data_IF_715711531611
#
_entry.id   IF_715711531611
#
_cell.length_a   1.000
_cell.length_b   1.000
_cell.length_c   1.000
_cell.angle_alpha   90.00
_cell.angle_beta   90.00
_cell.angle_gamma   90.00
#
_symmetry.space_group_name_H-M   'P 1'
#
loop_
_entity.id
_entity.type
_entity.pdbx_description
1 polymer ?
#
# COMPACT_ATOMS: atom_id res chain seq x y z
N UNK A 1 19.43 -69.01 -27.78
CA UNK A 1 17.83 -67.92 -26.41
C UNK A 1 18.63 -66.93 -26.27
N UNK A 2 18.13 -65.80 -26.70
CA UNK A 2 19.30 -64.43 -25.72
C UNK A 2 17.79 -64.26 -24.96
N UNK A 3 18.32 -63.99 -23.93
CA UNK A 3 17.32 -63.55 -22.65
C UNK A 3 17.93 -62.39 -22.46
N UNK A 4 16.74 -61.13 -22.55
CA UNK A 4 16.75 -59.56 -22.36
C UNK A 4 16.15 -59.57 -21.06
N UNK A 5 17.48 -58.83 -20.01
CA UNK A 5 16.60 -58.45 -19.12
C UNK A 5 16.38 -57.34 -19.44
N UNK A 6 15.21 -56.78 -18.69
CA UNK A 6 14.17 -55.24 -18.60
C UNK A 6 14.05 -54.83 -17.10
N UNK A 7 15.47 -54.15 -17.03
CA UNK A 7 15.34 -52.92 -16.11
C UNK A 7 14.45 -52.08 -15.36
N UNK A 8 13.67 -52.44 -14.55
CA UNK A 8 12.87 -51.48 -14.36
C UNK A 8 13.53 -50.50 -13.35
N UNK A 9 13.41 -49.07 -14.00
CA UNK A 9 13.71 -48.19 -13.16
C UNK A 9 12.43 -47.55 -12.05
N UNK A 10 12.74 -47.79 -10.78
CA UNK A 10 11.81 -47.03 -10.17
C UNK A 10 11.86 -45.29 -10.35
N UNK A 11 11.05 -44.61 -10.52
CA UNK A 11 11.37 -43.17 -10.31
C UNK A 11 10.67 -43.05 -9.05
N UNK A 12 11.22 -41.99 -8.25
CA UNK A 12 11.23 -41.83 -7.23
C UNK A 12 10.75 -40.52 -7.22
N UNK A 13 9.50 -40.01 -6.83
CA UNK A 13 9.01 -38.62 -6.83
C UNK A 13 9.17 -38.42 -5.39
N UNK A 14 9.78 -37.42 -5.53
CA UNK A 14 10.70 -36.17 -3.99
C UNK A 14 9.02 -35.48 -4.10
N UNK A 15 8.07 -35.52 -3.62
CA UNK A 15 7.16 -34.45 -3.21
C UNK A 15 7.98 -33.62 -2.10
N UNK A 16 8.36 -32.47 -2.53
CA UNK A 16 8.94 -31.26 -1.70
C UNK A 16 7.79 -30.63 -1.10
N UNK A 17 7.64 -31.18 -0.02
CA UNK A 17 6.91 -30.12 0.72
C UNK A 17 6.81 -28.84 0.54
N UNK A 18 6.03 -27.70 -0.37
CA UNK A 18 6.17 -26.19 -1.01
C UNK A 18 5.48 -25.90 0.70
N UNK A 19 6.15 -24.89 1.38
CA UNK A 19 5.40 -24.54 2.30
C UNK A 19 4.25 -23.55 1.49
N UNK A 20 3.01 -22.95 2.02
CA UNK A 20 1.72 -22.32 1.46
C UNK A 20 2.25 -20.82 1.46
N UNK A 21 2.69 -20.54 2.14
CA UNK A 21 3.02 -19.00 2.89
C UNK A 21 4.58 -18.75 3.20
N UNK A 22 4.79 -17.77 3.28
CA UNK A 22 6.42 -17.32 3.64
C UNK A 22 6.23 -17.48 5.37
N UNK A 23 7.55 -17.83 5.92
CA UNK A 23 8.09 -18.04 7.46
C UNK A 23 8.06 -17.08 7.99
N UNK A 24 8.22 -17.24 9.28
CA UNK A 24 8.43 -16.00 10.17
C UNK A 24 9.56 -15.25 9.88
N UNK A 25 9.72 -14.24 9.86
CA UNK A 25 10.48 -13.05 10.35
C UNK A 25 12.07 -13.89 10.76
N UNK A 26 13.03 -13.56 10.16
CA UNK A 26 14.56 -14.04 10.37
C UNK A 26 14.58 -15.74 9.64
N UNK A 27 13.55 -16.13 9.21
CA UNK A 27 13.21 -17.10 8.61
C UNK A 27 13.83 -17.38 6.74
N UNK A 28 14.92 -18.01 5.95
CA UNK A 28 14.99 -18.00 4.27
C UNK A 28 13.29 -18.36 4.14
N UNK A 29 13.32 -17.17 2.69
CA UNK A 29 11.83 -17.09 2.22
C UNK A 29 10.69 -16.18 2.80
N UNK A 30 10.95 -15.92 3.94
CA UNK A 30 10.53 -15.02 4.85
C UNK A 30 9.51 -13.15 3.50
N UNK A 31 8.89 -12.69 3.40
CA UNK A 31 8.36 -11.76 3.05
C UNK A 31 8.21 -11.02 4.17
N UNK A 32 8.76 -10.99 5.63
CA UNK A 32 8.32 -9.69 6.71
C UNK A 32 9.10 -8.91 6.60
N UNK A 33 8.83 -7.48 6.31
CA UNK A 33 9.84 -6.50 6.10
C UNK A 33 10.01 -5.82 7.80
N UNK A 34 11.44 -5.31 7.93
CA UNK A 34 11.68 -4.59 9.11
C UNK A 34 11.31 -3.61 8.93
N UNK A 35 10.89 -2.85 10.28
CA UNK A 35 10.34 -1.21 10.59
C UNK A 35 11.42 -0.30 10.23
N UNK A 36 12.63 -0.77 10.12
CA UNK A 36 13.82 0.33 9.52
C UNK A 36 14.13 0.05 8.52
N UNK A 37 12.96 -0.48 7.45
CA UNK A 37 13.46 -0.67 6.02
C UNK A 37 13.40 0.40 5.26
N UNK A 38 14.36 0.75 4.47
CA UNK A 38 14.35 2.11 3.14
C UNK A 38 12.96 1.82 2.40
N UNK A 39 12.60 0.27 2.31
CA UNK A 39 11.29 0.75 1.19
C UNK A 39 10.23 1.74 1.65
N UNK A 40 10.32 1.76 2.79
CA UNK A 40 9.35 3.14 3.45
C UNK A 40 9.28 4.52 3.41
N UNK A 41 8.40 4.84 2.12
CA UNK A 41 8.47 6.19 1.94
C UNK A 41 7.84 6.88 3.03
N UNK A 42 7.10 6.86 3.55
CA UNK A 42 6.20 7.37 4.34
C UNK A 42 5.35 6.77 5.40
N UNK A 43 4.30 7.13 6.34
CA UNK A 43 3.35 6.14 7.38
C UNK A 43 2.14 7.00 7.67
N UNK A 44 1.33 6.24 8.27
CA UNK A 44 0.49 6.87 8.24
C UNK A 44 0.22 8.48 9.38
N UNK A 45 -0.17 8.99 8.59
CA UNK A 45 -0.36 10.54 9.37
C UNK A 45 -1.71 11.08 10.20
N UNK A 46 -2.56 9.67 10.09
CA UNK A 46 -3.71 9.89 10.91
C UNK A 46 -4.25 8.53 11.17
N UNK A 47 -5.09 8.35 12.62
CA UNK A 47 -5.82 7.07 12.95
C UNK A 47 -7.34 7.86 13.81
N UNK A 48 -8.13 6.62 13.19
CA UNK A 48 -9.53 6.90 13.99
C UNK A 48 -9.37 5.59 14.47
N UNK A 49 -9.76 5.28 16.07
CA UNK A 49 -9.68 3.84 16.30
C UNK A 49 -11.32 3.71 17.21
N UNK A 50 -12.63 2.52 16.93
CA UNK A 50 -13.40 2.20 17.47
C UNK A 50 -13.12 0.73 18.47
N UNK A 51 -12.74 0.96 19.30
CA UNK A 51 -12.74 -0.13 20.12
C UNK A 51 -13.82 -1.01 20.36
N UNK A 52 -13.47 -2.67 21.08
CA UNK A 52 -14.57 -3.38 21.11
C UNK A 52 -13.89 -3.56 22.54
N UNK A 53 -14.98 -4.97 23.09
CA UNK A 53 -14.86 -5.48 24.27
C UNK A 53 -13.69 -6.30 24.63
N UNK A 54 -13.13 -6.47 25.39
CA UNK A 54 -11.89 -6.96 26.06
C UNK A 54 -11.83 -8.71 26.01
N UNK A 55 -13.46 -9.12 26.04
CA UNK A 55 -13.74 -10.46 26.00
C UNK A 55 -15.62 -10.42 25.86
N UNK A 56 -15.82 -10.43 24.48
CA UNK A 56 -16.85 -10.22 23.67
C UNK A 56 -18.07 -11.19 24.22
N UNK A 57 -17.60 -12.46 24.95
CA UNK A 57 -18.13 -14.15 25.20
C UNK A 57 -18.23 -13.94 26.66
N UNK A 58 -17.52 -12.62 27.31
CA UNK A 58 -17.68 -12.64 29.13
C UNK A 58 -18.99 -12.13 29.64
N UNK A 59 -18.60 -12.05 30.89
CA UNK A 59 -19.79 -11.09 31.40
C UNK A 59 -19.22 -9.69 32.16
N UNK A 60 -18.12 -9.79 31.03
CA UNK A 60 -17.05 -8.50 31.68
C UNK A 60 -17.90 -7.26 30.57
N UNK A 61 -17.76 -6.21 30.46
CA UNK A 61 -18.24 -4.97 29.71
C UNK A 61 -17.32 -4.22 29.71
N UNK A 62 -15.60 -4.05 30.09
CA UNK A 62 -14.95 -3.18 29.76
C UNK A 62 -14.52 -3.29 28.45
N UNK A 63 -13.84 -2.44 27.26
CA UNK A 63 -13.25 -2.15 26.30
C UNK A 63 -12.15 -2.31 26.53
N UNK A 64 -11.37 -2.79 25.19
CA UNK A 64 -9.66 -2.98 25.22
C UNK A 64 -9.47 -1.06 25.67
N UNK A 65 -8.42 -1.10 26.20
CA UNK A 65 -8.07 0.28 26.54
C UNK A 65 -6.11 0.58 26.73
N UNK A 66 -5.56 -0.39 26.33
CA UNK A 66 -4.02 0.16 26.11
C UNK A 66 -3.74 0.82 24.73
N UNK A 67 -3.16 1.95 24.55
CA UNK A 67 -2.92 3.20 23.69
C UNK A 67 -3.35 3.44 23.71
N UNK A 68 -3.24 4.98 22.56
CA UNK A 68 -4.22 5.98 22.39
C UNK A 68 -4.01 5.72 20.51
N UNK A 69 -5.42 6.09 20.04
CA UNK A 69 -5.04 6.01 18.20
C UNK A 69 -3.56 6.74 18.04
N UNK A 70 -3.06 8.00 18.62
CA UNK A 70 -1.96 8.44 18.09
C UNK A 70 -1.06 7.62 18.30
N UNK A 71 -0.63 6.77 18.84
CA UNK A 71 0.67 5.48 18.39
C UNK A 71 0.32 4.36 17.26
N UNK A 72 -0.70 4.50 16.26
CA UNK A 72 -0.82 4.27 15.03
C UNK A 72 -0.11 5.20 14.28
N UNK A 73 0.41 6.06 14.66
CA UNK A 73 0.96 7.09 13.97
C UNK A 73 1.83 7.03 13.73
N UNK A 74 2.48 7.39 12.20
CA UNK A 74 4.20 7.55 12.29
C UNK A 74 5.49 6.36 12.05
N UNK A 75 6.55 6.14 12.57
CA UNK A 75 7.04 5.03 11.91
C UNK A 75 6.87 4.02 13.57
N UNK A 76 6.48 2.70 13.13
CA UNK A 76 7.02 1.72 14.27
C UNK A 76 7.79 1.67 14.98
N UNK A 77 7.48 2.24 16.29
CA UNK A 77 8.38 2.27 17.60
C UNK A 77 7.89 1.85 18.75
N UNK A 78 7.02 0.24 18.34
CA UNK A 78 6.49 -0.48 19.64
C UNK A 78 5.61 -0.31 20.65
N UNK A 79 5.00 1.05 20.77
CA UNK A 79 3.73 2.11 21.31
C UNK A 79 2.77 1.72 20.24
N UNK A 80 1.45 0.85 20.65
CA UNK A 80 0.45 0.34 20.49
C UNK A 80 -1.11 0.52 20.78
N UNK A 81 -1.60 0.54 20.10
CA UNK A 81 -3.61 0.66 20.38
C UNK A 81 -4.14 -0.74 19.97
N UNK A 82 -4.59 -1.30 21.33
CA UNK A 82 -5.35 -2.34 21.19
C UNK A 82 -6.91 -1.88 20.86
N UNK A 83 -7.16 -3.05 19.69
CA UNK A 83 -8.65 -3.18 19.15
C UNK A 83 -9.95 -3.65 20.25
N UNK A 84 -9.72 -4.49 20.43
CA UNK A 84 -10.49 -5.48 21.03
C UNK A 84 -11.03 -6.21 20.68
N UNK A 85 -11.91 -7.74 21.14
CA UNK A 85 -12.81 -8.22 19.95
C UNK A 85 -13.90 -7.86 19.17
N UNK A 86 -12.90 -7.88 17.79
CA UNK A 86 -13.92 -7.39 16.65
C UNK A 86 -13.73 -5.53 16.13
N UNK A 87 -13.15 -5.42 16.82
CA UNK A 87 -12.53 -3.74 17.30
C UNK A 87 -11.93 -3.02 15.64
N UNK A 88 -11.92 -2.03 15.44
CA UNK A 88 -11.35 -1.57 14.45
C UNK A 88 -10.69 -0.18 14.19
N UNK A 89 -9.61 -0.08 13.65
CA UNK A 89 -9.09 1.22 13.12
C UNK A 89 -8.64 1.56 11.72
N UNK A 90 -8.85 2.71 11.63
CA UNK A 90 -9.15 3.30 10.13
C UNK A 90 -7.58 4.54 10.24
N UNK A 91 -6.99 3.74 9.37
CA UNK A 91 -5.61 5.14 9.26
C UNK A 91 -5.41 5.75 7.78
N UNK A 92 -5.17 6.85 8.01
CA UNK A 92 -5.17 7.97 6.50
C UNK A 92 -3.85 8.42 6.63
N UNK A 93 -3.49 8.84 5.05
CA UNK A 93 -2.45 8.98 4.79
C UNK A 93 -2.27 10.69 3.79
N UNK A 94 -0.92 11.19 4.48
CA UNK A 94 -1.05 12.59 3.72
C UNK A 94 -0.51 12.29 2.21
N UNK A 95 -0.25 11.26 1.61
CA UNK A 95 0.33 10.83 0.71
C UNK A 95 -0.88 9.47 0.17
N UNK A 96 -1.81 9.55 -0.59
CA UNK A 96 -2.29 8.01 -1.14
C UNK A 96 -1.19 6.83 -1.58
N UNK A 97 -1.77 6.23 -0.84
CA UNK A 97 -1.09 4.46 -1.53
C UNK A 97 -1.38 4.71 -2.94
N UNK A 98 -0.43 3.98 -3.88
CA UNK A 98 -0.66 3.71 -4.89
C UNK A 98 -0.04 1.99 -5.09
N UNK A 99 -1.18 1.91 -5.87
CA UNK A 99 -0.34 -0.18 -6.75
C UNK A 99 0.42 0.10 -7.76
N UNK A 100 1.26 -0.19 -7.46
CA UNK A 100 2.92 -0.65 -8.18
C UNK A 100 3.19 -1.83 -7.96
N UNK A 101 4.48 -2.63 -8.74
CA UNK A 101 5.21 -3.63 -8.64
C UNK A 101 5.67 -4.42 -7.32
N UNK A 102 5.08 -5.20 -6.70
CA UNK A 102 4.95 -6.15 -5.11
C UNK A 102 4.15 -4.85 -4.24
N UNK A 103 4.67 -5.44 -2.99
CA UNK A 103 4.31 -4.73 -1.82
C UNK A 103 3.91 -3.19 -1.49
N UNK A 104 3.24 -2.60 -1.54
CA UNK A 104 2.75 -0.82 -1.55
C UNK A 104 2.86 -0.54 -0.02
N UNK A 105 2.49 -1.91 0.92
CA UNK A 105 2.61 -1.22 2.53
C UNK A 105 3.18 -2.39 3.20
N UNK A 106 2.78 -1.83 4.62
CA UNK A 106 2.82 -3.24 5.68
C UNK A 106 2.50 -2.86 6.73
N UNK A 107 1.70 -3.28 7.93
CA UNK A 107 0.95 -2.99 8.68
C UNK A 107 1.90 -3.66 10.06
N UNK A 108 2.28 -3.15 11.20
CA UNK A 108 2.51 -3.77 12.27
C UNK A 108 2.19 -3.45 13.13
N UNK A 109 2.43 -4.96 14.48
CA UNK A 109 1.65 -5.48 15.39
C UNK A 109 3.10 -5.66 16.31
N UNK A 110 2.44 -6.40 17.25
CA UNK A 110 3.54 -6.43 18.73
C UNK A 110 3.73 -8.06 19.23
N UNK A 111 3.63 -8.68 17.83
CA UNK A 111 3.50 -10.29 18.18
C UNK A 111 5.27 -10.32 18.94
N UNK A 112 5.34 -12.08 19.73
CA UNK A 112 6.70 -12.03 19.84
C UNK A 112 7.10 -13.76 19.84
N UNK A 113 8.31 -14.25 19.18
CA UNK A 113 8.44 -15.49 19.88
C UNK A 113 8.28 -15.92 20.71
N UNK A 114 8.17 -17.72 20.63
CA UNK A 114 7.36 -18.50 21.09
C UNK A 114 8.23 -19.11 22.05
N UNK A 115 9.59 -19.26 21.62
CA UNK A 115 10.74 -20.33 21.88
C UNK A 115 10.35 -22.04 21.00
N UNK A 116 8.81 -21.97 20.55
CA UNK A 116 9.35 -23.11 19.51
C UNK A 116 8.89 -22.91 18.27
N UNK A 117 9.97 -24.06 17.51
CA UNK A 117 10.05 -24.08 16.54
C UNK A 117 9.59 -23.82 15.40
N UNK A 118 9.18 -22.46 14.77
CA UNK A 118 8.23 -22.11 13.42
C UNK A 118 7.11 -21.93 14.21
N UNK A 119 6.92 -21.36 15.49
CA UNK A 119 5.77 -20.76 15.71
C UNK A 119 5.89 -19.20 16.60
N UNK A 120 4.90 -18.32 16.56
CA UNK A 120 4.99 -17.19 17.45
C UNK A 120 3.80 -16.96 17.98
N UNK A 121 3.97 -16.29 18.95
CA UNK A 121 2.45 -15.90 19.24
C UNK A 121 2.13 -14.38 18.23
N UNK A 122 1.14 -14.56 17.65
CA UNK A 122 0.63 -13.49 16.61
C UNK A 122 -1.00 -13.30 16.99
N UNK A 123 -1.17 -11.87 16.77
CA UNK A 123 -1.87 -11.36 16.85
C UNK A 123 -2.78 -11.07 15.79
N UNK A 124 -3.82 -11.60 14.39
CA UNK A 124 -4.29 -11.29 13.74
C UNK A 124 -5.23 -10.33 13.92
N UNK A 125 -5.33 -9.33 12.23
CA UNK A 125 -6.23 -8.74 11.43
C UNK A 125 -6.74 -8.69 10.25
N UNK A 126 -7.91 -8.52 9.80
CA UNK A 126 -8.09 -8.19 8.35
C UNK A 126 -7.70 -6.90 8.07
N UNK A 127 -7.37 -6.86 6.82
CA UNK A 127 -7.15 -5.59 6.33
C UNK A 127 -7.96 -5.00 5.14
N UNK A 128 -8.68 -4.13 5.06
CA UNK A 128 -9.07 -3.55 4.24
C UNK A 128 -8.42 -2.02 4.02
N UNK A 129 -8.82 -1.68 2.60
CA UNK A 129 -8.58 -0.65 1.71
C UNK A 129 -9.73 0.59 1.23
N UNK A 130 -9.32 1.40 0.98
CA UNK A 130 -10.33 2.85 0.42
C UNK A 130 -9.59 4.14 -0.60
N UNK A 131 -9.96 4.24 -1.50
CA UNK A 131 -10.04 5.31 -2.07
C UNK A 131 -10.62 6.84 -1.70
N UNK A 132 -11.72 6.49 -0.80
CA UNK A 132 -13.25 7.23 -0.87
C UNK A 132 -13.30 7.18 0.65
N UNK A 133 -12.64 6.65 1.53
CA UNK A 133 -13.31 6.32 3.13
C UNK A 133 -14.67 5.99 3.35
N UNK A 134 -15.57 5.55 2.28
CA UNK A 134 -16.51 4.82 2.57
C UNK A 134 -17.24 3.26 1.92
N UNK A 135 -16.32 3.44 0.87
CA UNK A 135 -16.00 2.10 0.29
C UNK A 135 -15.16 1.03 0.72
N UNK A 136 -14.72 0.20 1.23
CA UNK A 136 -13.53 -0.39 1.87
C UNK A 136 -13.54 -1.89 1.22
N UNK A 137 -12.54 -2.60 0.27
CA UNK A 137 -12.27 -3.61 -0.22
C UNK A 137 -11.29 -4.41 0.63
N UNK A 138 -11.42 -5.48 1.30
CA UNK A 138 -10.59 -6.71 2.09
C UNK A 138 -10.27 -7.50 1.22
N UNK A 139 -8.57 -7.45 1.52
CA UNK A 139 -8.11 -8.32 0.69
C UNK A 139 -8.09 -9.78 0.75
N UNK A 140 -7.73 -10.55 -0.26
CA UNK A 140 -8.20 -12.01 -0.05
C UNK A 140 -7.59 -13.21 1.23
N UNK A 141 -7.82 -12.95 2.80
CA UNK A 141 -6.99 -13.66 3.80
C UNK A 141 -7.59 -14.89 3.24
N UNK A 142 -6.41 -15.66 4.03
CA UNK A 142 -6.45 -17.74 3.69
C UNK A 142 -5.47 -18.05 5.54
N UNK A 143 -6.61 -18.94 5.69
CA UNK A 143 -6.09 -19.39 7.14
C UNK A 143 -6.40 -21.00 6.89
N UNK A 144 -4.96 -21.57 6.88
CA UNK A 144 -4.79 -23.03 6.85
C UNK A 144 -4.84 -23.93 8.15
N UNK A 145 -5.58 -23.32 9.58
CA UNK A 145 -5.26 -23.69 10.19
C UNK A 145 -7.10 -24.67 10.58
N UNK A 146 -6.65 -25.97 11.36
CA UNK A 146 -8.14 -26.53 11.35
C UNK A 146 -9.00 -25.38 11.84
N UNK A 147 -10.39 -25.31 11.85
CA UNK A 147 -11.24 -24.54 12.98
C UNK A 147 -11.16 -24.14 14.54
N UNK A 148 -11.12 -25.22 14.53
CA UNK A 148 -10.49 -25.95 16.35
C UNK A 148 -8.53 -25.91 16.90
N UNK A 149 -8.46 -25.11 15.65
CA UNK A 149 -7.05 -24.85 16.45
C UNK A 149 -6.42 -24.58 17.73
N UNK A 150 -7.31 -23.11 17.49
CA UNK A 150 -6.76 -22.43 19.00
C UNK A 150 -7.75 -22.77 20.44
N UNK A 151 -8.86 -23.24 20.38
CA UNK A 151 -9.28 -24.32 21.40
C UNK A 151 -8.98 -25.42 22.03
N UNK A 152 -7.99 -25.75 21.03
CA UNK A 152 -7.40 -26.80 21.75
C UNK A 152 -5.81 -26.87 21.88
N UNK A 153 -5.48 -25.33 21.78
CA UNK A 153 -4.19 -25.04 21.96
C UNK A 153 -3.91 -25.83 23.68
N UNK A 154 -2.66 -26.40 23.04
CA UNK A 154 -2.06 -26.80 24.52
C UNK A 154 -0.59 -26.07 25.04
N UNK A 155 -0.57 -24.29 24.60
CA UNK A 155 0.23 -23.59 24.68
C UNK A 155 0.28 -23.41 26.07
N UNK A 156 1.47 -22.79 26.63
CA UNK A 156 1.35 -22.24 28.00
C UNK A 156 0.59 -21.36 28.07
N UNK A 157 -0.31 -21.23 28.86
CA UNK A 157 -1.31 -20.02 28.99
C UNK A 157 -3.32 -20.11 28.30
N UNK A 158 -2.90 -21.46 27.57
CA UNK A 158 -4.23 -22.19 27.12
C UNK A 158 -4.42 -21.00 25.31
N UNK A 159 -5.61 -20.95 25.47
CA UNK A 159 -5.87 -21.05 24.10
C UNK A 159 -5.77 -19.19 23.65
N UNK A 160 -5.97 -18.15 25.25
CA UNK A 160 -5.29 -17.15 24.87
C UNK A 160 -4.33 -16.55 24.41
N UNK A 161 -3.37 -17.91 24.50
CA UNK A 161 -1.61 -17.21 24.44
C UNK A 161 -1.35 -18.62 23.10
N UNK A 162 -2.51 -18.83 22.28
CA UNK A 162 -1.84 -19.93 21.21
C UNK A 162 -0.99 -19.11 20.31
N UNK A 163 -0.38 -19.52 19.86
CA UNK A 163 1.34 -19.62 18.67
C UNK A 163 0.90 -20.65 17.28
N UNK A 164 1.53 -19.60 16.60
CA UNK A 164 0.87 -19.75 15.43
C UNK A 164 2.31 -19.66 14.25
N UNK A 165 2.02 -20.23 13.12
CA UNK A 165 3.34 -20.56 12.22
C UNK A 165 2.68 -19.54 11.21
N UNK A 166 3.27 -18.66 10.75
CA UNK A 166 3.11 -17.75 9.65
C UNK A 166 3.15 -18.38 8.08
N UNK A 167 3.39 -19.91 8.03
CA UNK A 167 3.29 -20.54 6.98
C UNK A 167 2.02 -20.82 6.58
N UNK A 168 0.74 -20.82 7.34
CA UNK A 168 -0.33 -21.10 7.24
C UNK A 168 -1.30 -19.93 7.09
N UNK A 169 -0.90 -18.60 7.29
CA UNK A 169 -1.57 -17.88 7.03
C UNK A 169 -1.10 -16.58 6.18
N UNK A 170 -2.13 -16.07 5.64
CA UNK A 170 -1.63 -15.11 4.56
C UNK A 170 -2.67 -14.32 4.48
N UNK A 171 -2.26 -12.90 3.90
CA UNK A 171 -2.80 -11.94 4.10
C UNK A 171 -3.71 -11.11 5.23
N UNK A 172 -2.92 -11.88 6.39
CA UNK A 172 -3.69 -11.42 7.65
C UNK A 172 -2.67 -10.18 8.53
N UNK A 173 -2.68 -9.41 8.98
CA UNK A 173 -2.18 -8.57 9.42
C UNK A 173 -1.15 -9.05 10.65
N UNK A 174 -0.39 -8.32 11.47
CA UNK A 174 0.49 -9.48 12.24
C UNK A 174 0.36 -11.03 12.02
N UNK A 175 1.46 -11.51 11.32
CA UNK A 175 1.53 -12.44 10.76
C UNK A 175 3.25 -12.52 11.03
N UNK A 176 3.69 -11.48 11.77
CA UNK A 176 5.01 -11.64 11.65
C UNK A 176 5.32 -10.76 13.15
N UNK A 177 6.28 -11.34 14.16
CA UNK A 177 6.91 -10.85 15.27
C UNK A 177 7.17 -9.35 15.21
N UNK A 178 6.65 -8.33 16.31
CA UNK A 178 6.94 -6.85 16.43
C UNK A 178 8.46 -6.65 15.71
N UNK A 179 8.35 -5.72 15.27
CA UNK A 179 9.58 -4.68 14.62
C UNK A 179 9.52 -5.25 13.20
N UNK A 180 8.96 -6.19 12.64
CA UNK A 180 8.71 -6.41 11.43
C UNK A 180 6.97 -6.50 10.48
N UNK A 181 6.82 -5.62 9.97
CA UNK A 181 5.57 -5.76 9.25
C UNK A 181 4.81 -6.62 8.24
N UNK A 182 3.69 -7.26 8.07
CA UNK A 182 2.93 -7.61 7.30
C UNK A 182 2.74 -7.22 5.72
N UNK A 183 3.39 -7.19 4.77
CA UNK A 183 3.29 -6.47 3.50
C UNK A 183 2.14 -6.85 2.57
N UNK A 184 1.52 -5.93 2.31
CA UNK A 184 0.41 -6.33 1.21
C UNK A 184 0.54 -5.13 -0.17
N UNK A 185 0.12 -6.34 -1.42
CA UNK A 185 0.22 -5.94 -2.59
C UNK A 185 -1.44 -5.42 -2.92
N UNK A 186 -1.81 -4.24 -3.34
CA UNK A 186 -2.76 -3.74 -4.08
C UNK A 186 -3.27 -4.20 -4.97
N UNK A 187 -2.19 -5.40 -5.83
CA UNK A 187 -2.82 -6.29 -6.96
C UNK A 187 -3.82 -7.48 -6.66
N UNK A 188 -3.40 -7.62 -4.98
CA UNK A 188 -3.85 -9.08 -4.73
C UNK A 188 -5.96 -8.72 -4.88
N UNK A 189 -6.23 -7.58 -4.15
CA UNK A 189 -7.98 -7.12 -4.41
C UNK A 189 -8.24 -7.54 -6.05
N UNK A 190 -9.38 -8.06 -5.90
CA UNK A 190 -10.12 -7.85 -7.12
C UNK A 190 -10.36 -6.30 -7.57
N UNK A 191 -10.32 -6.03 -8.90
CA UNK A 191 -10.56 -4.65 -9.64
C UNK A 191 -12.39 -4.49 -8.66
N UNK A 192 -12.53 -3.16 -8.92
CA UNK A 192 -13.79 -2.93 -8.53
C UNK A 192 -14.39 -1.17 -8.81
N UNK A 193 -15.00 -0.82 -9.92
CA UNK A 193 -15.50 0.41 -10.35
C UNK A 193 -15.46 1.76 -9.40
N UNK A 194 -15.73 1.34 -7.89
CA UNK A 194 -15.70 2.01 -6.71
C UNK A 194 -14.22 2.15 -5.74
N UNK A 195 -13.11 1.18 -6.29
CA UNK A 195 -11.85 1.13 -6.10
C UNK A 195 -10.58 2.09 -6.57
N UNK A 196 -10.67 3.13 -6.77
CA UNK A 196 -9.26 3.30 -7.42
C UNK A 196 -7.71 3.13 -6.59
N UNK A 197 -7.16 1.77 -6.90
CA UNK A 197 -6.17 1.16 -6.23
C UNK A 197 -4.95 2.30 -6.57
N UNK A 198 -4.73 3.33 -7.26
CA UNK A 198 -4.17 4.13 -7.34
C UNK A 198 -4.11 5.37 -6.42
N UNK A 199 -4.88 5.41 -5.86
CA UNK A 199 -5.22 6.80 -4.52
C UNK A 199 -6.00 6.17 -3.55
N UNK A 200 -5.31 5.15 -2.93
CA UNK A 200 -5.73 4.63 -1.44
C UNK A 200 -5.51 5.51 -0.32
N UNK A 201 -6.66 6.29 0.08
CA UNK A 201 -6.37 6.94 0.78
C UNK A 201 -6.85 7.12 2.32
N UNK A 202 -6.73 5.40 2.81
CA UNK A 202 -7.58 4.63 3.84
C UNK A 202 -6.93 3.45 4.34
N UNK A 203 -6.15 2.96 4.81
CA UNK A 203 -6.51 1.58 5.41
C UNK A 203 -7.14 1.07 6.54
N UNK A 204 -7.79 0.38 6.76
CA UNK A 204 -8.69 -0.70 7.99
C UNK A 204 -8.55 -1.45 8.40
N UNK A 205 -8.22 -1.51 9.31
CA UNK A 205 -7.82 -2.63 10.26
C UNK A 205 -8.81 -2.80 11.15
N UNK A 206 -9.35 -4.71 11.10
CA UNK A 206 -10.53 -5.23 12.00
C UNK A 206 -9.51 -6.71 12.50
N UNK A 207 -9.83 -6.60 13.65
CA UNK A 207 -9.77 -7.52 14.98
C UNK A 207 -10.01 -9.11 14.28
N UNK A 208 -9.40 -9.69 14.60
CA UNK A 208 -9.73 -11.22 14.38
C UNK A 208 -10.32 -12.11 15.27
N UNK A 209 -11.48 -12.25 15.83
CA UNK A 209 -12.10 -12.57 16.65
C UNK A 209 -11.72 -14.47 16.62
N UNK A 210 -10.95 -15.16 17.28
CA UNK A 210 -10.60 -16.18 16.54
C UNK A 210 -11.05 -17.45 17.66
N UNK A 211 -12.41 -17.50 17.16
CA UNK A 211 -13.17 -18.27 18.36
C UNK A 211 -14.54 -19.45 17.56
N UNK A 212 -14.71 -20.70 18.11
CA UNK A 212 -15.62 -21.39 17.13
C UNK A 212 -17.25 -21.17 17.47
N UNK A 213 -17.44 -19.98 18.54
CA UNK A 213 -18.50 -19.66 19.09
C UNK A 213 -19.09 -18.88 17.94
N UNK A 214 -20.42 -19.54 17.48
CA UNK A 214 -21.25 -19.16 15.76
C UNK A 214 -21.54 -17.65 15.51
N UNK A 215 -21.65 -17.14 17.07
CA UNK A 215 -22.05 -15.27 17.08
C UNK A 215 -20.90 -14.79 16.43
N UNK A 216 -20.12 -14.80 16.71
CA UNK A 216 -18.56 -14.23 17.17
C UNK A 216 -17.63 -14.54 16.30
N UNK A 217 -17.13 -15.53 15.65
CA UNK A 217 -16.18 -16.05 14.40
C UNK A 217 -16.38 -15.50 13.68
N UNK A 218 -15.15 -15.44 12.97
CA UNK A 218 -14.62 -14.58 12.09
C UNK A 218 -14.47 -15.72 10.87
N UNK A 219 -14.61 -14.76 9.44
CA UNK A 219 -13.73 -15.87 8.26
C UNK A 219 -13.16 -15.27 7.23
N UNK A 220 -12.24 -16.34 6.71
CA UNK A 220 -11.27 -15.86 5.82
C UNK A 220 -11.95 -15.72 4.44
N UNK A 221 -11.30 -15.20 3.46
CA UNK A 221 -11.65 -15.18 2.10
C UNK A 221 -12.28 -16.84 1.24
N UNK A 222 -12.18 -17.53 1.79
CA UNK A 222 -12.08 -18.88 1.36
C UNK A 222 -13.70 -19.54 2.37
N UNK A 223 -13.97 -18.62 3.30
CA UNK A 223 -15.04 -19.00 4.15
C UNK A 223 -14.11 -20.53 5.58
N UNK A 224 -13.81 -20.36 5.67
CA UNK A 224 -12.99 -20.95 6.68
C UNK A 224 -12.94 -20.09 8.00
N UNK A 225 -13.16 -20.55 9.29
CA UNK A 225 -13.00 -19.76 10.58
C UNK A 225 -11.39 -19.32 10.81
N UNK A 226 -11.45 -18.22 10.86
CA UNK A 226 -10.04 -17.57 11.21
C UNK A 226 -9.78 -17.89 12.34
N UNK A 227 -8.03 -17.61 12.51
CA UNK A 227 -7.85 -18.39 13.80
C UNK A 227 -6.74 -16.87 14.67
N UNK A 228 -7.32 -17.12 15.74
CA UNK A 228 -6.32 -15.66 16.61
C UNK A 228 -6.31 -16.24 17.83
N UNK A 229 -5.54 -15.90 19.05
CA UNK A 229 -5.49 -15.89 20.15
C UNK A 229 -6.72 -15.41 21.06
N UNK A 230 -7.65 -16.44 21.45
CA UNK A 230 -9.06 -16.11 21.88
C UNK A 230 -9.51 -16.75 23.15
N UNK A 231 -10.03 -16.59 24.33
CA UNK A 231 -10.04 -15.08 24.63
C UNK A 231 -8.91 -13.97 25.33
N UNK A 232 -8.89 -13.00 24.80
CA UNK A 232 -7.63 -12.41 25.86
C UNK A 232 -8.29 -11.15 26.46
N UNK A 233 -8.79 -11.44 27.78
CA UNK A 233 -9.92 -10.42 28.71
C UNK A 233 -8.73 -9.31 29.26
N UNK A 234 -8.03 -8.54 28.60
CA UNK A 234 -7.30 -7.77 29.02
C UNK A 234 -7.37 -6.20 28.24
N UNK A 235 -6.43 -5.10 28.89
CA UNK A 235 -6.55 -3.99 28.28
C UNK A 235 -5.78 -4.06 26.88
N UNK A 236 -4.77 -4.90 26.80
CA UNK A 236 -4.49 -4.94 25.36
C UNK A 236 -4.74 -6.58 24.68
N UNK A 237 -6.51 -6.44 24.74
CA UNK A 237 -7.09 -7.66 23.86
C UNK A 237 -7.27 -7.07 22.11
N UNK A 238 -7.24 -8.35 22.00
CA UNK A 238 -7.48 -7.92 20.40
C UNK A 238 -6.30 -7.86 19.65
N UNK A 239 -6.04 -7.11 18.43
CA UNK A 239 -5.27 -6.65 17.93
C UNK A 239 -4.39 -5.37 17.80
N UNK A 240 -3.10 -5.55 18.31
CA UNK A 240 -2.53 -4.57 18.85
C UNK A 240 -1.98 -3.73 17.77
N UNK A 241 -2.75 -2.73 17.49
CA UNK A 241 -1.91 -1.83 16.09
C UNK A 241 -0.98 -1.06 16.72
N UNK A 242 0.60 -1.42 16.26
CA UNK A 242 1.89 -0.47 15.93
C UNK A 242 1.37 0.68 14.72
N UNK A 243 1.42 0.39 13.39
CA UNK A 243 2.14 1.14 12.49
C UNK A 243 0.89 0.86 10.97
N UNK A 244 1.40 1.69 10.46
CA UNK A 244 0.94 1.05 8.25
C UNK A 244 2.31 1.97 7.89
N UNK A 245 3.24 1.41 7.82
CA UNK A 245 4.16 1.86 6.56
C UNK A 245 3.79 1.86 5.34
N UNK A 246 4.30 3.26 4.50
CA UNK A 246 3.86 3.09 2.85
C UNK A 246 4.90 2.95 2.14
N UNK A 247 5.14 1.77 1.12
CA UNK A 247 5.93 1.14 0.57
C UNK A 247 5.82 2.11 -1.14
N UNK A 248 4.78 2.40 -1.69
CA UNK A 248 4.39 2.84 -2.79
C UNK A 248 2.98 3.89 -2.61
N UNK A 249 3.90 4.87 -2.55
CA UNK A 249 3.14 6.68 -2.46
C UNK A 249 2.65 7.07 -3.67
N UNK A 250 1.78 7.89 -3.77
CA UNK A 250 1.43 8.72 -4.92
C UNK A 250 2.34 9.89 -4.77
N UNK A 251 3.24 9.67 -6.07
CA UNK A 251 4.18 10.53 -6.03
C UNK A 251 3.90 11.60 -7.42
N UNK A 252 2.80 12.74 -6.66
CA UNK A 252 2.82 13.92 -7.79
C UNK A 252 3.91 13.70 -8.72
N UNK A 253 3.91 13.62 -9.77
CA UNK A 253 5.39 13.73 -10.99
C UNK A 253 5.22 14.96 -10.72
N UNK A 254 6.01 16.24 -10.07
CA UNK A 254 6.38 16.99 -10.43
C UNK A 254 7.88 17.19 -11.06
N UNK A 255 8.07 16.59 -12.21
CA UNK A 255 8.93 16.26 -13.06
C UNK A 255 10.87 16.32 -12.27
N UNK A 256 10.95 15.79 -11.45
CA UNK A 256 12.73 16.16 -11.78
C UNK A 256 13.46 14.55 -11.82
N UNK A 257 13.04 14.89 -13.20
CA UNK A 257 14.52 14.30 -14.34
C UNK A 257 15.16 15.13 -13.48
N UNK A 258 16.38 14.56 -12.68
CA UNK A 258 17.37 15.53 -13.45
C UNK A 258 17.88 15.19 -14.86
N UNK A 259 17.26 16.05 -15.46
CA UNK A 259 17.94 16.90 -16.46
C UNK A 259 18.11 18.09 -15.62
N UNK A 260 19.49 18.12 -15.71
CA UNK A 260 20.35 19.38 -15.53
C UNK A 260 19.22 20.61 -15.41
N UNK A 261 19.03 21.19 -14.15
CA UNK A 261 18.68 21.88 -13.94
C UNK A 261 19.46 23.36 -14.47
N UNK A 262 19.07 24.01 -15.83
CA UNK A 262 19.41 24.74 -16.02
C UNK A 262 18.41 25.58 -16.42
N UNK A 263 18.03 26.32 -15.09
CA UNK A 263 16.84 27.98 -15.53
C UNK A 263 16.94 28.41 -16.66
N UNK A 264 16.91 27.57 -17.85
CA UNK A 264 17.21 28.76 -19.05
C UNK A 264 15.82 29.17 -19.36
N UNK A 265 15.43 30.06 -18.86
CA UNK A 265 14.36 30.97 -18.57
C UNK A 265 14.06 31.18 -20.43
N UNK A 266 13.31 30.60 -20.91
CA UNK A 266 12.46 30.32 -22.50
C UNK A 266 12.14 32.25 -22.80
N UNK A 267 12.76 32.44 -23.85
CA UNK A 267 12.68 34.08 -23.54
C UNK A 267 11.98 33.85 -25.50
N UNK A 268 11.15 34.80 -25.70
CA UNK A 268 10.96 35.02 -27.13
C UNK A 268 10.91 36.56 -27.57
N UNK A 269 11.70 36.66 -28.83
CA UNK A 269 12.79 37.57 -29.45
C UNK A 269 12.39 37.44 -31.03
N UNK A 270 12.32 38.76 -31.49
CA UNK A 270 11.37 40.11 -31.19
C UNK A 270 10.12 40.17 -29.78
N UNK A 271 10.13 41.16 -29.11
CA UNK A 271 8.86 40.97 -28.77
C UNK A 271 8.58 42.51 -28.08
N UNK A 272 7.68 43.71 -28.82
CA UNK A 272 7.02 43.33 -30.03
C UNK A 272 7.36 42.72 -31.19
N UNK A 273 6.84 41.86 -32.43
CA UNK A 273 7.23 40.97 -33.06
C UNK A 273 6.50 41.44 -34.82
N UNK A 274 7.42 41.16 -35.80
CA UNK A 274 6.28 41.43 -36.80
C UNK A 274 5.96 40.37 -37.82
N UNK A 275 7.37 39.47 -38.16
CA UNK A 275 7.22 38.73 -39.21
C UNK A 275 7.65 37.15 -38.31
N UNK A 276 8.43 37.06 -37.81
CA UNK A 276 8.91 36.33 -36.99
C UNK A 276 9.03 36.23 -35.34
N UNK A 277 9.48 35.22 -34.98
CA UNK A 277 9.93 35.44 -33.19
C UNK A 277 11.33 34.02 -33.47
N UNK A 278 11.94 34.31 -32.73
CA UNK A 278 12.98 33.17 -31.84
C UNK A 278 12.93 32.42 -30.59
N UNK A 279 12.65 31.48 -30.25
CA UNK A 279 12.55 31.13 -28.80
C UNK A 279 13.77 30.44 -28.40
N UNK A 280 13.93 31.16 -27.00
CA UNK A 280 15.37 30.65 -26.43
C UNK A 280 15.21 28.82 -25.59
N UNK A 281 15.32 27.70 -26.84
CA UNK A 281 14.95 26.64 -26.41
C UNK A 281 16.48 25.75 -26.55
N UNK A 282 16.68 24.34 -26.20
CA UNK A 282 17.88 23.30 -26.68
C UNK A 282 17.65 23.26 -28.24
N UNK A 283 16.45 22.73 -28.46
CA UNK A 283 16.09 22.42 -29.64
C UNK A 283 14.79 22.33 -30.22
N UNK A 284 14.22 22.21 -31.28
CA UNK A 284 13.07 22.88 -32.02
C UNK A 284 11.89 22.19 -31.10
N UNK A 285 10.92 23.45 -31.07
CA UNK A 285 9.89 23.31 -29.90
C UNK A 285 8.50 23.33 -30.52
N UNK A 286 7.66 22.73 -30.70
CA UNK A 286 6.23 22.98 -30.47
C UNK A 286 5.02 23.76 -30.08
N UNK A 287 4.57 24.88 -30.84
CA UNK A 287 4.22 26.25 -30.41
C UNK A 287 2.74 25.85 -30.89
N UNK A 288 2.17 26.74 -29.88
CA UNK A 288 0.33 27.03 -30.20
C UNK A 288 0.08 28.49 -30.18
N UNK A 289 -0.40 29.00 -30.79
CA UNK A 289 -0.62 30.54 -30.08
C UNK A 289 -2.45 30.82 -30.58
N UNK A 290 -2.56 31.45 -29.72
CA UNK A 290 -4.30 32.07 -29.25
C UNK A 290 -4.51 33.31 -29.45
N UNK A 291 -5.23 33.42 -29.82
CA UNK A 291 -5.73 35.12 -29.60
C UNK A 291 -6.41 35.34 -28.05
N UNK A 292 -6.90 36.43 -27.77
CA UNK A 292 -7.52 37.54 -26.52
C UNK A 292 -8.26 36.19 -26.52
N UNK A 293 -9.68 36.00 -26.91
CA UNK A 293 -10.36 35.16 -26.85
C UNK A 293 -10.61 33.86 -26.31
N UNK A 294 -9.06 33.34 -26.21
CA UNK A 294 -8.21 32.01 -26.13
C UNK A 294 -8.81 31.28 -27.10
N UNK A 295 -8.55 31.51 -28.78
CA UNK A 295 -9.26 30.46 -29.87
C UNK A 295 -7.80 30.65 -30.09
N UNK A 296 -7.09 28.91 -30.42
CA UNK A 296 -6.06 28.59 -31.02
C UNK A 296 -6.23 29.67 -32.70
N UNK A 297 -5.26 29.92 -33.16
CA UNK A 297 -5.06 31.05 -33.87
C UNK A 297 -4.23 30.23 -35.21
N UNK A 298 -2.60 29.64 -34.15
CA UNK A 298 -2.07 29.33 -35.26
C UNK A 298 -1.36 27.82 -34.29
N UNK A 299 -0.80 26.63 -34.67
CA UNK A 299 0.22 25.81 -34.15
C UNK A 299 1.14 25.24 -35.47
N UNK A 300 2.19 24.92 -35.20
CA UNK A 300 3.32 24.87 -35.55
C UNK A 300 4.79 23.91 -34.64
N UNK A 301 5.63 23.62 -35.21
CA UNK A 301 7.25 23.58 -34.67
C UNK A 301 7.84 24.23 -35.42
N UNK A 302 8.76 24.83 -34.52
CA UNK A 302 10.46 25.87 -34.90
C UNK A 302 11.31 25.23 -35.70
N UNK A 303 11.88 25.84 -36.40
CA UNK A 303 12.80 25.23 -37.75
C UNK A 303 13.81 26.25 -36.92
N UNK A 304 15.45 25.61 -36.40
CA UNK A 304 16.25 26.62 -35.80
C UNK A 304 15.50 27.73 -35.28
N UNK A 305 15.13 27.25 -34.08
CA UNK A 305 14.37 27.98 -33.12
C UNK A 305 13.46 29.08 -33.48
N UNK A 306 13.13 29.07 -34.59
CA UNK A 306 12.26 30.27 -35.42
C UNK A 306 10.96 30.11 -35.97
N UNK A 307 10.29 31.04 -36.04
CA UNK A 307 8.59 30.09 -36.32
C UNK A 307 8.25 31.77 -36.93
N UNK A 308 7.43 31.69 -38.19
CA UNK A 308 6.99 32.24 -38.63
C UNK A 308 5.74 32.57 -38.33
N UNK A 309 5.19 34.04 -38.07
CA UNK A 309 4.17 34.45 -37.53
C UNK A 309 3.41 35.39 -38.57
N UNK A 310 3.74 35.66 -39.96
CA UNK A 310 3.81 36.89 -40.66
C UNK A 310 2.34 36.98 -41.40
N UNK A 311 1.42 35.45 -41.28
CA UNK A 311 0.16 35.50 -41.16
C UNK A 311 -0.88 36.00 -40.01
N UNK A 312 -0.16 36.11 -39.11
CA UNK A 312 -0.94 36.99 -37.99
C UNK A 312 -1.05 38.18 -37.70
N UNK A 313 -2.23 39.03 -37.49
CA UNK A 313 -2.34 40.27 -37.54
C UNK A 313 -1.72 40.96 -36.41
N UNK A 314 -1.84 42.36 -35.89
CA UNK A 314 -1.46 43.37 -35.22
C UNK A 314 -2.10 43.09 -33.85
N UNK A 315 -1.44 42.64 -33.00
CA UNK A 315 -2.45 42.42 -31.84
C UNK A 315 -1.60 41.52 -30.26
N UNK A 316 -2.59 41.81 -29.45
CA UNK A 316 -1.73 40.79 -28.50
C UNK A 316 -2.20 39.43 -28.67
N UNK A 317 -0.96 38.41 -27.98
CA UNK A 317 -1.73 36.72 -28.20
C UNK A 317 -1.01 36.29 -26.84
N UNK A 318 -1.19 34.96 -26.53
CA UNK A 318 -0.62 34.02 -25.80
C UNK A 318 0.07 33.23 -26.76
N UNK A 319 1.16 33.17 -26.32
CA UNK A 319 2.16 31.81 -27.00
C UNK A 319 2.23 30.59 -26.10
N UNK A 320 1.93 29.51 -26.83
CA UNK A 320 2.22 28.59 -25.67
C UNK A 320 3.15 27.35 -25.99
N UNK A 321 4.20 27.14 -25.09
CA UNK A 321 5.47 26.34 -26.04
C UNK A 321 5.72 25.06 -25.59
N UNK A 322 5.89 24.13 -25.80
CA UNK A 322 6.00 22.94 -25.55
C UNK A 322 7.19 22.60 -25.97
N UNK A 323 8.18 22.27 -24.72
CA UNK A 323 9.40 21.69 -24.82
C UNK A 323 9.78 20.05 -24.55
N UNK A 324 8.57 19.31 -24.28
CA UNK A 324 8.27 17.95 -23.89
C UNK A 324 8.36 17.69 -22.57
N UNK A 325 9.33 18.87 -21.71
CA UNK A 325 9.48 19.35 -20.44
C UNK A 325 8.77 20.07 -19.58
N UNK A 326 8.39 20.85 -20.19
CA UNK A 326 7.77 21.80 -19.52
C UNK A 326 6.81 22.89 -20.55
N UNK A 327 5.58 23.24 -20.26
CA UNK A 327 4.82 24.34 -21.28
C UNK A 327 4.46 25.33 -20.16
N UNK A 328 4.99 26.37 -21.00
CA UNK A 328 5.26 27.69 -20.78
C UNK A 328 4.55 28.82 -21.86
N UNK A 329 3.22 29.28 -20.98
CA UNK A 329 2.42 30.83 -21.67
C UNK A 329 3.19 31.92 -21.96
N UNK A 330 3.68 32.38 -22.72
CA UNK A 330 4.41 34.09 -22.98
C UNK A 330 3.42 34.98 -23.76
N UNK A 331 3.84 36.22 -23.49
CA UNK A 331 2.18 37.26 -24.21
C UNK A 331 3.67 37.43 -25.04
N UNK A 332 2.77 37.07 -26.26
CA UNK A 332 3.37 37.43 -27.71
C UNK A 332 2.64 39.42 -28.10
N UNK A 333 3.32 40.40 -28.82
CA UNK A 333 2.78 41.01 -29.16
C UNK A 333 3.08 41.64 -30.55
N UNK A 334 2.22 41.15 -31.82
CA UNK A 334 2.77 41.72 -32.91
C UNK A 334 2.50 43.43 -32.95
N UNK A 335 3.62 43.74 -33.71
CA UNK A 335 3.22 45.05 -33.87
C UNK A 335 3.55 45.48 -35.54
N UNK A 336 3.37 45.11 -36.91
CA UNK A 336 3.61 45.54 -37.81
C UNK A 336 3.31 46.87 -38.25
#
# INVERSE_FOLDING_TARGET
MKNIFIAAALLTTHFLMAQSYPPQAGVSGSTAIPSSSPLFKSWASGSTVLRALQQINGSQTAYASAGTPENAVGASNGSIVSLGDGGTAILTFAKPITNDSGFDFAVFENGFTSGQSGKAFLELAFVEVSSDGVNFFRFPSHNEYPSNYIQNSTDVGGSGFATMDARYLNNFAGKYTNGFGTPFDLSDIPDNPLLNKEQITHVKIIDVIGTNIEAYRTYDSLGNVAVDPFPTPGAGSGFDLDAVGVINEYTAVLATAENKKTDAKINLYPNPATDFIKITADKDVEVKIYNVNGALVKQGKTVNKTLNISDLSNGNYIIQIDNNFNKQNLKLIISK
#
